data_IF_193319327912
#
_entry.id   IF_193319327912
#
_cell.length_a   1.000
_cell.length_b   1.000
_cell.length_c   1.000
_cell.angle_alpha   90.00
_cell.angle_beta   90.00
_cell.angle_gamma   90.00
#
_symmetry.space_group_name_H-M   'P 1'
#
loop_
_entity.id
_entity.type
_entity.pdbx_description
1 polymer ?
#
# COMPACT_ATOMS: atom_id res chain seq x y z
N UNK A 1 -18.84 -2.52 4.02
CA UNK A 1 -17.67 -2.86 2.66
C UNK A 1 -17.64 -2.39 1.31
N UNK A 2 -17.13 -1.16 1.11
CA UNK A 2 -17.99 -0.65 -0.46
C UNK A 2 -16.25 -0.74 -1.07
N UNK A 3 -15.72 -1.48 -2.33
CA UNK A 3 -14.93 -1.07 -3.07
C UNK A 3 -14.62 0.33 -3.49
N UNK A 4 -13.44 1.01 -3.14
CA UNK A 4 -13.34 1.97 -3.67
C UNK A 4 -12.27 2.19 -4.96
N UNK A 5 -12.55 2.74 -6.39
CA UNK A 5 -12.22 2.65 -7.46
C UNK A 5 -11.86 4.17 -7.97
N UNK A 6 -11.41 4.36 -9.54
CA UNK A 6 -11.33 5.49 -9.94
C UNK A 6 -10.48 6.48 -9.16
N UNK A 7 -10.90 8.18 -9.29
CA UNK A 7 -10.80 8.99 -9.02
C UNK A 7 -10.21 9.32 -7.45
N UNK A 8 -11.00 8.12 -6.79
CA UNK A 8 -11.12 8.05 -5.43
C UNK A 8 -9.61 7.35 -4.92
N UNK A 9 -9.73 6.03 -5.66
CA UNK A 9 -8.97 5.21 -5.46
C UNK A 9 -7.35 5.60 -6.09
N UNK A 10 -7.08 6.76 -7.16
CA UNK A 10 -5.91 7.34 -7.33
C UNK A 10 -5.61 8.11 -6.27
N UNK A 11 -6.46 9.07 -5.67
CA UNK A 11 -6.18 9.96 -4.58
C UNK A 11 -5.62 9.76 -3.55
N UNK A 12 -5.88 8.04 -3.06
CA UNK A 12 -6.10 7.31 -1.51
C UNK A 12 -4.50 6.87 -2.27
N UNK A 13 -3.84 6.39 -3.55
CA UNK A 13 -2.80 5.56 -3.81
C UNK A 13 -1.53 6.80 -4.73
N UNK A 14 -1.90 7.45 -4.90
CA UNK A 14 -0.75 7.98 -5.52
C UNK A 14 -0.07 9.21 -5.18
N UNK A 15 1.85 8.52 -4.73
CA UNK A 15 2.22 9.42 -4.23
C UNK A 15 2.01 9.45 -3.10
N UNK A 16 1.62 8.39 -2.10
CA UNK A 16 0.84 8.57 -0.64
C UNK A 16 2.00 7.47 -0.24
N UNK A 17 2.05 7.36 1.01
CA UNK A 17 2.61 6.47 2.13
C UNK A 17 1.43 6.27 2.90
N UNK A 18 1.15 4.33 2.93
CA UNK A 18 0.16 4.09 3.86
C UNK A 18 0.40 3.34 5.33
N UNK A 19 0.13 3.75 6.09
CA UNK A 19 0.37 2.65 7.01
C UNK A 19 -0.57 1.81 7.55
N UNK A 20 0.12 0.44 7.72
CA UNK A 20 -0.71 -0.77 7.80
C UNK A 20 -0.42 -1.43 9.03
N UNK A 21 -1.84 -2.32 9.73
CA UNK A 21 -1.53 -3.21 10.99
C UNK A 21 -1.42 -4.20 10.01
N UNK A 22 0.08 -4.66 10.82
CA UNK A 22 0.69 -6.21 10.38
C UNK A 22 0.75 -7.09 11.81
N UNK A 23 0.63 -7.47 12.26
CA UNK A 23 1.18 -8.69 13.30
C UNK A 23 0.54 -7.96 14.61
N UNK A 24 -0.24 -6.89 14.73
CA UNK A 24 0.10 -6.33 15.69
C UNK A 24 0.99 -4.71 15.66
N UNK A 25 1.24 -4.95 14.54
CA UNK A 25 2.76 -3.89 14.74
C UNK A 25 2.43 -2.79 13.33
N UNK A 26 2.53 -1.33 13.47
CA UNK A 26 3.06 -0.91 12.07
C UNK A 26 3.64 -1.22 10.83
N UNK A 27 3.21 -1.47 9.69
CA UNK A 27 3.86 -1.68 8.72
C UNK A 27 3.94 -0.69 7.48
N UNK A 28 4.59 -0.03 7.13
CA UNK A 28 5.00 1.21 5.84
C UNK A 28 4.97 0.85 4.29
N UNK A 29 3.81 0.98 3.59
CA UNK A 29 4.21 1.24 1.98
C UNK A 29 4.16 2.58 1.58
N UNK A 30 4.84 2.82 1.03
CA UNK A 30 4.99 4.27 -0.41
C UNK A 30 4.43 3.40 -1.36
N UNK A 31 3.77 4.51 -1.98
CA UNK A 31 3.36 4.32 -3.89
C UNK A 31 3.59 5.73 -4.49
N UNK A 32 4.72 5.48 -5.14
CA UNK A 32 5.44 6.86 -5.16
C UNK A 32 4.51 7.19 -7.12
N UNK A 33 4.72 8.11 -7.29
CA UNK A 33 4.15 9.05 -8.51
C UNK A 33 4.90 8.16 -10.00
N UNK A 34 5.82 8.22 -10.04
CA UNK A 34 6.42 7.40 -10.91
C UNK A 34 6.78 5.78 -11.32
N UNK A 35 5.95 5.36 -10.31
CA UNK A 35 6.01 3.90 -10.16
C UNK A 35 6.70 3.55 -9.28
N UNK A 36 7.56 4.26 -8.51
CA UNK A 36 8.25 3.42 -7.84
C UNK A 36 7.40 2.97 -6.37
N UNK A 37 7.81 1.95 -5.62
CA UNK A 37 6.87 1.30 -4.40
C UNK A 37 8.58 0.91 -3.50
N UNK A 38 8.26 1.11 -2.00
CA UNK A 38 9.09 1.20 -1.30
C UNK A 38 8.19 0.66 -0.21
N UNK A 39 8.91 -0.30 0.95
CA UNK A 39 7.85 -0.96 2.01
C UNK A 39 9.05 -1.60 2.97
N UNK A 40 8.55 -0.92 4.08
CA UNK A 40 8.69 -1.26 5.61
C UNK A 40 8.35 -2.22 6.19
N UNK A 41 8.23 -3.47 6.48
CA UNK A 41 7.82 -4.25 7.13
C UNK A 41 8.26 -4.16 8.59
N UNK A 42 6.91 -4.73 9.81
CA UNK A 42 7.01 -4.58 11.42
C UNK A 42 7.90 -4.47 11.87
N UNK A 43 9.21 -5.58 11.25
CA UNK A 43 10.31 -5.93 11.70
C UNK A 43 11.45 -4.98 11.26
N UNK A 44 10.58 -3.75 10.77
CA UNK A 44 12.11 -3.58 10.14
C UNK A 44 12.65 -3.68 8.84
N UNK A 45 12.21 -4.86 8.06
CA UNK A 45 13.12 -4.88 6.73
C UNK A 45 12.14 -4.24 6.00
N UNK A 46 13.40 -4.06 5.04
CA UNK A 46 12.73 -2.94 3.68
C UNK A 46 12.98 -3.75 2.53
N UNK A 47 12.06 -3.31 1.64
CA UNK A 47 11.90 -3.65 0.27
C UNK A 47 11.50 -2.69 -0.94
N UNK A 48 12.49 -2.65 -2.08
CA UNK A 48 11.92 -1.69 -2.96
C UNK A 48 11.21 -2.71 -4.45
N UNK A 49 10.77 -1.82 -5.21
CA UNK A 49 10.15 -2.25 -6.30
C UNK A 49 9.20 -1.54 -7.04
N UNK A 50 8.08 -2.16 -7.74
CA UNK A 50 7.55 -1.59 -9.06
C UNK A 50 6.34 -1.45 -7.98
N UNK A 51 5.37 -0.07 -9.13
CA UNK A 51 3.55 -0.64 -8.66
C UNK A 51 3.14 0.11 -9.53
N UNK A 52 1.99 -0.52 -9.94
CA UNK A 52 0.79 0.13 -11.02
C UNK A 52 -0.34 0.43 -10.61
N UNK A 53 -1.12 1.31 -11.21
CA UNK A 53 -2.36 1.70 -10.50
C UNK A 53 -3.42 0.22 -11.86
N UNK A 54 -4.34 -0.19 -11.00
CA UNK A 54 -5.35 -0.79 -12.06
C UNK A 54 -6.98 0.20 -11.58
N UNK A 55 -8.00 -0.28 -12.39
CA UNK A 55 -9.27 0.05 -12.57
C UNK A 55 -9.81 -0.35 -11.26
N UNK A 56 -9.51 -1.33 -10.36
CA UNK A 56 -10.43 -1.15 -9.20
C UNK A 56 -9.40 -1.92 -7.92
N UNK A 57 -8.00 -1.55 -8.21
CA UNK A 57 -6.97 -1.79 -7.16
C UNK A 57 -5.30 -1.22 -7.51
N UNK A 58 -4.61 -1.92 -7.11
CA UNK A 58 -2.99 -1.89 -7.71
C UNK A 58 -2.25 -3.27 -7.57
N UNK A 59 -1.50 -3.17 -8.20
CA UNK A 59 -0.28 -4.06 -8.34
C UNK A 59 1.14 -3.97 -7.87
N UNK A 60 2.00 -4.74 -7.29
CA UNK A 60 3.28 -4.41 -6.88
C UNK A 60 3.98 -5.68 -6.79
N UNK A 61 5.11 -5.23 -7.51
CA UNK A 61 6.51 -6.19 -7.60
C UNK A 61 7.75 -5.93 -7.02
N UNK A 62 8.00 -6.89 -5.92
CA UNK A 62 8.69 -6.68 -5.10
C UNK A 62 10.51 -7.08 -5.10
N UNK A 63 11.71 -6.55 -5.05
CA UNK A 63 13.18 -7.02 -5.82
C UNK A 63 13.45 -8.32 -5.59
N UNK A 64 12.58 -8.73 -3.96
CA UNK A 64 12.47 -10.14 -3.84
C UNK A 64 11.97 -11.10 -4.76
N UNK A 65 11.23 -10.64 -5.50
CA UNK A 65 10.32 -11.46 -7.05
C UNK A 65 8.80 -11.65 -5.78
N UNK A 66 8.46 -11.23 -5.05
CA UNK A 66 6.85 -11.37 -4.22
C UNK A 66 6.47 -10.50 -5.07
N UNK A 67 5.13 -10.75 -5.31
CA UNK A 67 3.80 -10.07 -6.12
C UNK A 67 2.67 -9.67 -5.19
N UNK A 68 2.20 -9.04 -5.23
CA UNK A 68 0.69 -8.17 -4.18
C UNK A 68 -0.32 -7.85 -5.49
N UNK A 69 -1.37 -8.11 -5.43
CA UNK A 69 -2.60 -7.90 -6.49
C UNK A 69 -3.61 -6.96 -4.71
N UNK A 70 -3.94 -5.63 -4.61
CA UNK A 70 -4.57 -5.10 -4.11
C UNK A 70 -5.76 -4.55 -4.07
N UNK A 71 -6.90 -4.51 -3.44
CA UNK A 71 -8.21 -3.75 -3.65
C UNK A 71 -8.40 -2.88 -2.32
N UNK A 72 -8.52 -1.71 -2.59
CA UNK A 72 -8.70 -0.81 -1.09
C UNK A 72 -11.05 -1.22 -0.87
N UNK A 73 -10.98 -0.97 0.15
CA UNK A 73 -12.45 -1.17 0.68
C UNK A 73 -12.40 -0.13 1.69
N UNK A 74 -13.80 0.91 1.43
CA UNK A 74 -14.64 1.34 3.09
C UNK A 74 -14.86 0.24 3.50
N UNK A 75 -14.88 0.62 4.72
CA UNK A 75 -15.19 -0.45 6.08
C UNK A 75 -15.43 -0.11 7.47
N UNK A 76 -16.13 -0.35 8.03
CA UNK A 76 -16.33 0.33 9.62
C UNK A 76 -15.91 1.91 9.64
N UNK A 77 -15.94 2.98 8.57
CA UNK A 77 -15.26 3.59 8.64
C UNK A 77 -13.67 4.21 8.64
N UNK A 78 -12.67 3.01 8.56
CA UNK A 78 -11.81 3.20 8.07
C UNK A 78 -11.32 2.66 6.51
N UNK A 79 -10.18 2.16 6.19
CA UNK A 79 -9.71 1.54 5.15
C UNK A 79 -9.15 0.32 5.03
N UNK A 80 -9.92 -1.12 4.26
CA UNK A 80 -8.71 -2.09 4.78
C UNK A 80 -8.65 -2.20 2.95
N UNK A 81 -7.19 -3.19 2.95
CA UNK A 81 -6.61 -3.94 2.39
C UNK A 81 -7.16 -4.80 1.90
N UNK A 82 -7.52 -5.47 0.96
CA UNK A 82 -8.17 -7.15 0.62
C UNK A 82 -7.12 -7.46 -0.62
N UNK A 83 -6.67 -8.56 -0.90
CA UNK A 83 -5.77 -9.23 -1.95
C UNK A 83 -6.90 -9.41 -2.55
N UNK A 84 -6.58 -9.61 -3.87
CA UNK A 84 -7.06 -10.05 -4.83
C UNK A 84 -8.12 -11.61 -5.37
N UNK A 85 -7.45 -12.55 -4.52
CA UNK A 85 -7.43 -13.86 -4.17
C UNK A 85 -8.73 -13.90 -2.62
N UNK A 86 -8.64 -12.95 -2.09
CA UNK A 86 -9.30 -12.49 -0.99
C UNK A 86 -8.53 -13.49 0.34
N UNK A 87 -7.18 -13.77 0.21
CA UNK A 87 -6.43 -14.93 1.09
C UNK A 87 -5.75 -13.67 2.63
N UNK A 88 -5.93 -12.78 1.81
CA UNK A 88 -5.42 -11.23 3.11
C UNK A 88 -6.16 -10.06 2.77
N UNK A 89 -6.14 -9.96 4.20
CA UNK A 89 -6.91 -8.04 4.34
C UNK A 89 -5.63 -7.36 5.33
N UNK A 90 -5.87 -6.48 5.33
CA UNK A 90 -5.22 -5.61 6.17
C UNK A 90 -5.65 -4.41 6.48
N UNK A 91 -5.89 -3.64 7.99
CA UNK A 91 -6.23 -2.36 8.12
C UNK A 91 -5.45 -1.40 7.99
N UNK A 92 -5.51 -0.24 7.51
CA UNK A 92 -4.92 0.86 7.36
C UNK A 92 -5.52 1.74 8.46
N UNK A 93 -4.15 1.92 8.88
CA UNK A 93 -3.82 2.92 10.13
C UNK A 93 -3.99 4.33 10.47
N UNK A 94 -3.61 4.88 8.75
CA UNK A 94 -2.86 5.88 8.36
C UNK A 94 -2.86 6.22 6.72
N UNK A 95 -2.43 7.14 6.23
CA UNK A 95 -2.68 7.90 4.66
C UNK A 95 -1.52 9.07 5.18
N UNK A 96 -0.53 9.07 4.21
CA UNK A 96 0.35 10.62 4.95
C UNK A 96 0.57 11.03 3.22
N UNK A 97 1.08 12.13 2.82
CA UNK A 97 1.45 12.23 1.63
C UNK A 97 2.72 12.33 1.32
N UNK A 98 3.32 12.19 -0.21
CA UNK A 98 4.81 11.97 -0.26
C UNK A 98 5.43 10.61 0.35
N UNK A 99 6.82 10.64 0.51
CA UNK A 99 7.72 9.73 1.37
C UNK A 99 7.61 10.22 2.52
N UNK A 100 6.46 10.14 3.71
CA UNK A 100 6.31 10.65 4.91
C UNK A 100 7.62 9.94 5.82
N UNK A 101 7.65 8.51 5.55
CA UNK A 101 8.72 7.97 5.96
C UNK A 101 10.28 7.70 5.85
N UNK A 102 10.23 8.52 4.83
CA UNK A 102 11.61 8.91 3.74
C UNK A 102 12.30 7.23 3.41
N UNK A 103 11.42 6.61 3.04
CA UNK A 103 11.59 5.16 2.86
C UNK A 103 12.47 4.88 1.06
N UNK A 104 12.29 5.94 0.54
CA UNK A 104 12.99 5.89 -0.33
C UNK A 104 14.34 6.98 -0.30
N UNK A 105 14.43 7.42 1.03
CA UNK A 105 15.99 8.09 0.92
C UNK A 105 16.72 6.72 1.48
N UNK A 106 17.66 5.99 0.68
CA UNK A 106 18.86 5.47 1.04
C UNK A 106 19.42 6.05 2.16
N UNK A 107 20.43 5.62 3.19
CA UNK A 107 21.44 6.55 3.51
C UNK A 107 23.17 6.22 2.78
#
# INVERSE_FOLDING_TARGET
>A
MNLITGDMLRLLTVGRTHMLERNGKPAFVYLGEDGTGQMRLEDGTAFSGRWRLNEDGYATEWNDGRKGEWQLHEKDGGIEYASRDGAQTLKMLGLFFGDSEGLAARP
#
